data_IF_411868650705
#
_entry.id   IF_411868650705
#
_cell.length_a   1.000
_cell.length_b   1.000
_cell.length_c   1.000
_cell.angle_alpha   90.00
_cell.angle_beta   90.00
_cell.angle_gamma   90.00
#
_symmetry.space_group_name_H-M   'P 1'
#
loop_
_entity.id
_entity.type
_entity.pdbx_description
1 polymer ?
#
# COMPACT_ATOMS: atom_id res chain seq x y z
N UNK A 1 30.77 20.14 10.65
CA UNK A 1 30.11 18.22 10.78
C UNK A 1 29.17 18.03 12.01
N UNK A 2 28.42 18.01 10.84
CA UNK A 2 26.70 17.65 11.50
C UNK A 2 26.55 16.26 10.95
N UNK A 3 27.05 15.41 11.31
CA UNK A 3 26.44 13.96 11.18
C UNK A 3 25.29 13.97 11.73
N UNK A 4 23.96 14.67 10.97
CA UNK A 4 22.92 14.82 11.28
C UNK A 4 22.06 14.04 9.82
N UNK A 5 22.66 13.86 9.02
CA UNK A 5 22.30 12.51 7.85
C UNK A 5 21.50 11.90 9.06
N UNK A 6 20.21 11.98 9.04
CA UNK A 6 19.29 10.91 9.45
C UNK A 6 19.01 10.39 8.53
N UNK A 7 19.31 9.02 8.70
CA UNK A 7 19.22 7.28 7.82
C UNK A 7 17.35 7.29 7.81
N UNK A 8 16.70 8.50 7.25
CA UNK A 8 15.29 8.12 6.47
C UNK A 8 16.36 7.16 5.32
N UNK A 9 16.18 6.20 5.72
CA UNK A 9 15.32 5.30 4.47
C UNK A 9 14.10 5.83 4.12
N UNK A 10 13.93 6.41 3.19
CA UNK A 10 12.35 7.19 3.23
C UNK A 10 11.66 5.93 3.46
N UNK A 11 10.54 5.99 4.80
CA UNK A 11 9.70 4.91 4.90
C UNK A 11 8.86 4.53 3.87
N UNK A 12 8.60 5.74 3.21
CA UNK A 12 7.78 5.48 2.10
C UNK A 12 8.31 4.44 0.93
N UNK A 13 9.24 4.19 0.19
CA UNK A 13 9.79 2.97 -0.13
C UNK A 13 9.58 1.77 0.24
N UNK A 14 9.68 1.77 1.08
CA UNK A 14 9.62 0.32 2.39
C UNK A 14 7.91 -0.16 2.43
N UNK A 15 7.40 0.72 2.99
CA UNK A 15 5.81 0.44 3.09
C UNK A 15 5.03 0.30 1.53
N UNK A 16 6.02 0.97 0.44
CA UNK A 16 5.56 0.71 -0.59
C UNK A 16 5.78 -0.78 -1.27
N UNK A 17 7.30 -1.03 -1.21
CA UNK A 17 7.52 -2.64 -0.97
C UNK A 17 6.59 -3.65 -0.49
N UNK A 18 6.44 -3.33 0.80
CA UNK A 18 5.38 -3.82 1.49
C UNK A 18 4.15 -4.14 1.21
N UNK A 19 3.13 -2.92 0.59
CA UNK A 19 2.46 -3.30 0.38
C UNK A 19 2.12 -3.76 -0.81
N UNK A 20 2.98 -4.13 -1.63
CA UNK A 20 3.24 -5.14 -2.65
C UNK A 20 3.38 -6.47 -2.45
N UNK A 21 4.24 -6.72 -1.38
CA UNK A 21 4.77 -8.14 -0.84
C UNK A 21 2.93 -8.80 -0.89
N UNK A 22 2.34 -7.80 0.03
CA UNK A 22 0.83 -7.99 0.83
C UNK A 22 -0.06 -8.37 -0.30
N UNK A 23 -0.05 -7.61 -1.22
CA UNK A 23 -0.59 -7.53 -2.57
C UNK A 23 -0.40 -9.29 -3.36
N UNK A 24 0.65 -9.52 -3.40
CA UNK A 24 1.29 -11.04 -4.29
C UNK A 24 1.02 -11.85 -3.14
N UNK A 25 0.56 -11.88 -1.63
CA UNK A 25 0.18 -12.90 -0.81
C UNK A 25 -1.40 -12.98 -0.60
N UNK A 26 -1.72 -12.09 -1.89
CA UNK A 26 -3.30 -11.98 -1.36
C UNK A 26 -3.99 -11.22 -0.68
N UNK A 27 -3.06 -10.91 0.73
CA UNK A 27 -3.46 -10.31 1.98
C UNK A 27 -4.01 -8.71 1.40
N UNK A 28 -4.70 -8.64 0.61
CA UNK A 28 -5.74 -6.99 0.16
C UNK A 28 -5.49 -6.06 1.09
N UNK A 29 -6.09 -6.67 2.27
CA UNK A 29 -5.93 -5.57 3.21
C UNK A 29 -5.22 -4.90 4.41
N UNK A 30 -4.11 -5.91 4.34
CA UNK A 30 -2.63 -5.80 4.95
C UNK A 30 -1.86 -4.70 3.62
N UNK A 31 -2.22 -4.59 2.44
CA UNK A 31 -1.47 -3.75 1.26
C UNK A 31 -1.80 -2.39 1.69
N UNK A 32 -3.36 -1.93 1.44
CA UNK A 32 -4.32 -0.97 1.65
C UNK A 32 -3.83 -0.25 2.85
N UNK A 33 -3.67 -0.88 3.73
CA UNK A 33 -3.00 0.03 4.91
C UNK A 33 -1.69 0.29 5.08
N UNK A 34 -0.69 -0.55 4.45
CA UNK A 34 0.79 0.30 3.65
C UNK A 34 0.51 1.22 2.76
N UNK A 35 -0.55 1.34 1.85
CA UNK A 35 -0.17 2.01 0.93
C UNK A 35 -0.69 3.53 1.85
N UNK A 36 -1.49 3.40 2.44
CA UNK A 36 -2.11 4.76 3.31
C UNK A 36 -1.50 5.02 4.10
N UNK A 37 -0.53 4.97 4.83
CA UNK A 37 0.43 4.83 5.77
C UNK A 37 1.82 5.61 4.71
N UNK A 38 2.15 5.42 3.75
CA UNK A 38 3.08 6.22 2.66
C UNK A 38 2.09 7.06 2.37
N UNK A 39 0.98 7.67 1.56
CA UNK A 39 -0.22 8.71 1.33
C UNK A 39 -0.02 9.31 2.62
N UNK A 40 -0.28 9.00 3.72
CA UNK A 40 -0.35 10.03 5.63
C UNK A 40 1.30 10.26 5.38
N UNK A 41 1.92 10.20 5.00
CA UNK A 41 3.44 10.60 5.10
C UNK A 41 3.76 11.11 3.72
N UNK A 42 3.20 11.25 2.71
CA UNK A 42 3.41 11.83 1.34
C UNK A 42 2.97 11.92 0.60
N UNK A 43 1.55 12.82 0.79
CA UNK A 43 0.40 12.64 -0.09
C UNK A 43 0.45 12.79 -1.23
N UNK A 44 1.67 12.91 -1.65
CA UNK A 44 1.47 13.54 -3.54
C UNK A 44 1.92 12.77 -3.71
N UNK A 45 2.63 11.24 -3.21
CA UNK A 45 3.29 10.00 -3.67
C UNK A 45 2.33 8.89 -4.53
N UNK A 46 2.90 9.40 -6.27
CA UNK A 46 2.06 9.12 -7.21
C UNK A 46 1.76 7.34 -7.51
N UNK A 47 2.81 6.82 -6.80
CA UNK A 47 3.34 5.20 -7.31
C UNK A 47 1.95 4.76 -5.73
N UNK A 48 2.23 5.35 -4.28
CA UNK A 48 1.42 4.51 -3.80
C UNK A 48 -0.29 4.89 -4.04
N UNK A 49 -0.44 5.96 -4.62
CA UNK A 49 -1.62 6.15 -4.86
C UNK A 49 -2.45 5.10 -5.73
N UNK A 50 -1.71 4.77 -6.85
CA UNK A 50 -2.61 4.19 -7.65
C UNK A 50 -1.96 2.51 -7.40
N UNK A 51 -0.81 2.22 -6.73
CA UNK A 51 -0.94 0.96 -5.90
C UNK A 51 -2.09 1.00 -5.06
N UNK A 52 -3.04 1.68 -4.46
CA UNK A 52 -4.15 1.75 -3.27
C UNK A 52 -4.99 1.54 -4.28
N UNK A 53 -5.38 2.02 -5.57
CA UNK A 53 -6.50 1.94 -6.75
C UNK A 53 -6.33 0.71 -6.76
N UNK A 54 -5.16 -0.33 -7.54
CA UNK A 54 -5.18 -1.25 -7.40
C UNK A 54 -5.44 -2.44 -6.47
N UNK A 55 -5.03 -1.98 -5.34
CA UNK A 55 -5.74 -2.74 -4.08
C UNK A 55 -7.43 -3.03 -4.09
N UNK A 56 -8.00 -1.90 -3.88
CA UNK A 56 -8.87 -1.50 -3.77
C UNK A 56 -10.07 -2.29 -4.90
N UNK A 57 -9.34 -2.06 -5.92
CA UNK A 57 -10.05 -2.99 -7.32
C UNK A 57 -9.95 -4.49 -6.75
N UNK A 58 -9.31 -4.93 -6.26
CA UNK A 58 -9.04 -6.53 -5.91
C UNK A 58 -9.68 -6.74 -4.89
N UNK A 59 -9.62 -6.21 -3.79
CA UNK A 59 -10.54 -6.02 -2.45
C UNK A 59 -11.95 -6.23 -2.71
N UNK A 60 -12.60 -4.69 -3.99
CA UNK A 60 -14.11 -5.32 -4.22
C UNK A 60 -14.37 -6.28 -5.29
N UNK A 61 -13.37 -6.85 -6.06
CA UNK A 61 -13.73 -8.01 -6.60
C UNK A 61 -13.53 -9.50 -6.10
N UNK A 62 -13.13 -9.61 -5.16
CA UNK A 62 -13.20 -10.55 -3.81
C UNK A 62 -14.50 -10.63 -3.11
N UNK A 63 -14.84 -9.43 -2.62
CA UNK A 63 -15.95 -9.15 -2.16
C UNK A 63 -17.41 -9.22 -2.91
N UNK A 64 -16.78 -9.17 -4.48
CA UNK A 64 -18.36 -9.21 -5.29
C UNK A 64 -18.45 -10.79 -5.57
N UNK A 65 -17.28 -11.59 -5.78
CA UNK A 65 -17.32 -12.95 -5.81
C UNK A 65 -17.61 -13.62 -4.91
N UNK A 66 -17.52 -13.46 -3.51
CA UNK A 66 -18.25 -13.89 -2.46
C UNK A 66 -19.38 -13.34 -2.39
N UNK A 67 -19.99 -12.42 -3.24
CA UNK A 67 -21.51 -12.42 -2.95
C UNK A 67 -22.67 -12.62 -3.69
N UNK A 68 -22.00 -14.01 -4.45
CA UNK A 68 -23.21 -14.90 -5.04
C UNK A 68 -23.93 -16.05 -3.81
N UNK A 69 -25.11 -15.54 -3.93
CA UNK A 69 -25.91 -16.33 -3.07
C UNK A 69 -25.83 -17.57 -4.31
N UNK A 70 -25.25 -19.04 -3.83
CA UNK A 70 -25.75 -20.13 -4.44
C UNK A 70 -26.55 -20.80 -3.78
#
# INVERSE_FOLDING_TARGET
QDIYVFVAIPKAPIHNSLGVIYMRLGQVSQAIAQFNEVLRLQPDDAVAAENLRTALANDRRVRGESSTPR
#
